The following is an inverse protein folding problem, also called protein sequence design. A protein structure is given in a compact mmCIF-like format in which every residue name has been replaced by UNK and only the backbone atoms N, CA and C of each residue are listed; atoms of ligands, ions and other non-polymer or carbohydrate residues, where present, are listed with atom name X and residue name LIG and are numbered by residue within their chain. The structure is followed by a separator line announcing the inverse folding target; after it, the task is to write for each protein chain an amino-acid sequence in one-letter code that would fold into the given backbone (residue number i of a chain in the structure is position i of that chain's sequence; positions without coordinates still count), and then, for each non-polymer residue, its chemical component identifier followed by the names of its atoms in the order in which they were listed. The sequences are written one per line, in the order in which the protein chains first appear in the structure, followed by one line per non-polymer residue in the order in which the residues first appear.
data_IF_980178930806
#
_entry.id   IF_980178930806
#
_cell.length_a   1.000
_cell.length_b   1.000
_cell.length_c   1.000
_cell.angle_alpha   90.00
_cell.angle_beta   90.00
_cell.angle_gamma   90.00
#
_symmetry.space_group_name_H-M   'P 1'
#
loop_
_entity.id
_entity.type
_entity.pdbx_description
1 polymer ?
#
# COMPACT_ATOMS: atom_id res chain seq x y z
N UNK A 1 -36.20 3.62 -13.15
CA UNK A 1 -34.95 3.09 -13.22
C UNK A 1 -34.16 3.21 -13.15
N UNK A 2 -33.71 3.83 -14.53
CA UNK A 2 -32.39 3.99 -14.79
C UNK A 2 -31.18 4.91 -14.40
N UNK A 3 -31.52 5.71 -13.41
CA UNK A 3 -30.87 7.11 -12.90
C UNK A 3 -29.32 6.66 -12.10
N UNK A 4 -29.67 5.44 -11.40
CA UNK A 4 -28.84 4.88 -10.93
C UNK A 4 -27.54 4.29 -11.39
N UNK A 5 -28.00 3.31 -12.60
CA UNK A 5 -26.74 2.61 -13.23
C UNK A 5 -25.65 3.87 -13.35
N UNK A 6 -25.47 4.89 -13.74
CA UNK A 6 -24.37 6.49 -14.19
C UNK A 6 -23.83 6.12 -12.80
N UNK A 7 -24.65 6.79 -11.94
CA UNK A 7 -23.74 7.15 -10.45
C UNK A 7 -23.06 6.09 -10.00
N UNK A 8 -23.56 4.44 -9.85
CA UNK A 8 -22.76 3.55 -9.82
C UNK A 8 -21.16 3.39 -10.86
N UNK A 9 -21.18 3.41 -11.85
CA UNK A 9 -20.07 3.62 -12.46
C UNK A 9 -19.47 4.83 -12.55
N UNK A 10 -19.82 6.07 -11.78
CA UNK A 10 -18.87 7.03 -11.66
C UNK A 10 -17.99 7.08 -10.56
N UNK A 11 -18.66 6.11 -9.52
CA UNK A 11 -18.04 5.61 -8.17
C UNK A 11 -17.04 4.64 -8.25
N UNK A 12 -17.51 4.20 -8.86
CA UNK A 12 -16.24 3.11 -9.17
C UNK A 12 -15.24 3.27 -10.17
N UNK A 13 -15.40 4.14 -11.23
CA UNK A 13 -14.47 4.92 -11.79
C UNK A 13 -13.38 5.50 -11.04
N UNK A 14 -14.04 6.05 -10.54
CA UNK A 14 -13.67 7.22 -9.72
C UNK A 14 -12.43 6.73 -8.44
N UNK A 15 -13.22 5.78 -7.98
CA UNK A 15 -12.15 4.83 -6.90
C UNK A 15 -11.00 3.90 -7.45
N UNK A 16 -11.39 3.05 -8.65
CA UNK A 16 -10.24 2.66 -9.58
C UNK A 16 -8.98 3.64 -10.21
N UNK A 17 -9.38 4.69 -10.59
CA UNK A 17 -8.74 5.56 -11.03
C UNK A 17 -7.59 6.05 -9.86
N UNK A 18 -8.31 6.82 -8.34
CA UNK A 18 -7.63 7.19 -7.44
C UNK A 18 -6.82 5.52 -7.28
N UNK A 19 -7.04 4.53 -7.35
CA UNK A 19 -6.27 3.33 -6.75
C UNK A 19 -5.52 3.54 -7.87
N UNK A 20 -4.95 3.40 -9.12
CA UNK A 20 -4.20 3.07 -10.23
C UNK A 20 -3.24 4.32 -10.08
N UNK A 21 -3.69 5.26 -9.62
CA UNK A 21 -2.88 6.77 -9.22
C UNK A 21 -1.82 6.25 -8.13
N UNK A 22 -2.91 5.80 -7.07
CA UNK A 22 -1.91 5.67 -5.55
C UNK A 22 -1.11 5.21 -5.99
N UNK A 23 -0.79 3.62 -6.91
CA UNK A 23 0.16 2.86 -7.15
C UNK A 23 1.25 3.63 -8.25
N UNK A 24 1.20 4.73 -8.39
CA UNK A 24 2.33 5.47 -9.30
C UNK A 24 3.51 5.66 -8.40
N UNK A 25 4.57 5.07 -9.06
CA UNK A 25 6.40 5.43 -8.76
C UNK A 25 6.79 6.39 -8.30
N UNK A 26 6.11 8.14 -9.14
CA UNK A 26 5.86 9.19 -8.96
C UNK A 26 4.47 9.79 -8.52
N UNK A 27 4.66 10.85 -7.79
CA UNK A 27 3.55 11.85 -8.01
C UNK A 27 4.08 12.90 -7.51
N UNK A 28 3.36 13.96 -8.57
CA UNK A 28 3.30 15.33 -8.71
C UNK A 28 2.41 16.11 -7.82
N UNK A 29 2.71 17.18 -7.34
CA UNK A 29 1.54 18.00 -6.91
C UNK A 29 0.35 17.84 -7.62
N UNK A 30 0.60 17.97 -8.48
CA UNK A 30 -0.82 18.26 -9.85
C UNK A 30 -1.53 16.79 -9.50
N UNK A 31 -0.97 15.48 -9.93
CA UNK A 31 -1.47 14.32 -9.33
C UNK A 31 -2.24 14.03 -7.93
N UNK A 32 -1.64 14.71 -7.29
CA UNK A 32 -1.83 14.74 -5.69
C UNK A 32 -3.74 15.36 -5.57
N UNK A 33 -3.39 16.31 -6.16
CA UNK A 33 -4.86 17.24 -6.41
C UNK A 33 -5.90 16.81 -7.73
N UNK A 34 -5.33 15.94 -8.56
CA UNK A 34 -6.29 15.09 -9.49
C UNK A 34 -6.83 13.77 -8.60
N UNK A 35 -6.35 13.29 -7.83
CA UNK A 35 -6.16 12.58 -6.99
C UNK A 35 -7.68 12.79 -5.84
N UNK A 36 -7.51 13.80 -5.25
CA UNK A 36 -8.08 14.57 -4.30
C UNK A 36 -9.60 15.06 -4.98
N UNK A 37 -9.69 15.40 -6.51
CA UNK A 37 -10.72 15.51 -7.19
C UNK A 37 -11.41 13.91 -7.52
N UNK A 38 -10.95 12.94 -7.91
CA UNK A 38 -11.86 11.98 -7.67
C UNK A 38 -11.86 11.45 -6.28
N UNK A 39 -11.13 11.52 -5.55
CA UNK A 39 -12.03 10.70 -4.11
C UNK A 39 -13.18 12.02 -3.86
N UNK A 40 -13.27 12.97 -4.46
CA UNK A 40 -14.41 13.92 -4.02
C UNK A 40 -15.90 13.52 -5.10
N UNK A 41 -15.57 12.75 -6.36
CA UNK A 41 -15.97 12.14 -7.23
C UNK A 41 -16.99 11.46 -6.19
N UNK A 42 -16.26 10.53 -5.74
CA UNK A 42 -16.47 9.07 -5.66
C UNK A 42 -17.09 9.74 -4.40
N UNK A 43 -17.07 10.07 -3.45
CA UNK A 43 -17.90 10.58 -2.08
C UNK A 43 -19.38 11.29 -2.73
N UNK A 44 -19.22 12.23 -3.63
CA UNK A 44 -20.68 12.28 -3.87
C UNK A 44 -21.62 11.91 -4.67
N UNK A 45 -20.93 10.11 -5.17
CA UNK A 45 -21.77 9.46 -5.66
C UNK A 45 -21.65 7.75 -5.33
N UNK A 46 -21.16 7.78 -3.75
CA UNK A 46 -21.20 6.66 -2.91
C UNK A 46 -22.05 6.21 -2.28
N UNK A 47 -23.43 7.19 -1.81
CA UNK A 47 -24.51 6.97 -1.88
C UNK A 47 -25.47 5.96 -2.25
N UNK A 48 -25.26 5.78 -3.29
CA UNK A 48 -26.04 5.30 -4.36
C UNK A 48 -25.90 3.11 -4.32
N UNK A 49 -24.57 3.19 -3.71
CA UNK A 49 -24.53 1.71 -3.29
C UNK A 49 -25.34 0.99 -1.89
N UNK A 50 -25.47 2.02 -0.87
CA UNK A 50 -26.77 1.99 0.19
C UNK A 50 -28.25 2.05 -0.79
N UNK A 51 -27.89 3.08 -1.20
CA UNK A 51 -29.50 2.94 -2.38
C UNK A 51 -29.84 1.89 -3.13
N UNK A 52 -29.11 1.11 -3.59
CA UNK A 52 -29.24 -0.35 -4.63
C UNK A 52 -28.91 -1.51 -3.27
N UNK A 53 -29.10 -1.41 -1.64
CA UNK A 53 -29.20 -1.94 -1.33
C UNK A 53 -27.68 -3.07 -1.63
N UNK A 54 -26.69 -2.65 -2.10
CA UNK A 54 -25.77 -3.44 -2.55
C UNK A 54 -24.60 -4.03 -1.20
N UNK A 55 -24.96 -3.02 -0.27
CA UNK A 55 -23.76 -3.31 1.01
C UNK A 55 -24.99 -4.01 2.05
N UNK A 56 -25.98 -4.53 1.84
CA UNK A 56 -26.96 -4.96 2.65
C UNK A 56 -27.35 -4.28 3.62
N UNK A 57 -27.74 -4.35 5.05
CA UNK A 57 -28.45 -4.05 6.21
C UNK A 57 -27.47 -2.95 6.80
N UNK A 58 -26.20 -2.41 6.06
CA UNK A 58 -24.83 -1.20 6.09
C UNK A 58 -26.19 0.28 5.83
N UNK A 59 -26.21 1.09 6.85
CA UNK A 59 -26.61 2.15 6.85
C UNK A 59 -25.73 3.30 5.69
N UNK A 60 -24.48 3.00 6.57
CA UNK A 60 -23.49 4.39 6.14
C UNK A 60 -22.20 3.08 4.98
N UNK A 61 -21.24 3.63 4.42
CA UNK A 61 -19.83 3.68 3.71
C UNK A 61 -18.91 3.63 4.91
N UNK A 62 -18.96 3.96 5.78
CA UNK A 62 -17.82 4.06 7.29
C UNK A 62 -16.91 2.96 7.47
N UNK A 63 -15.70 2.45 6.22
CA UNK A 63 -15.22 1.53 5.96
C UNK A 63 -13.55 2.16 6.36
N UNK A 64 -13.06 1.57 7.16
CA UNK A 64 -12.25 2.26 7.71
C UNK A 64 -11.03 2.46 6.63
N UNK A 65 -10.69 1.45 5.65
CA UNK A 65 -9.66 1.82 4.21
C UNK A 65 -10.83 2.57 3.41
N UNK A 66 -11.86 3.00 3.19
CA UNK A 66 -12.21 4.25 2.81
C UNK A 66 -11.94 5.60 3.12
N UNK A 67 -11.97 5.79 4.78
CA UNK A 67 -11.50 6.73 5.60
C UNK A 67 -10.20 7.20 5.87
N UNK A 68 -9.37 6.32 5.23
CA UNK A 68 -8.14 6.65 4.66
C UNK A 68 -7.35 7.03 3.82
N UNK A 69 -8.29 7.20 2.53
CA UNK A 69 -7.87 7.48 1.26
C UNK A 69 -7.05 8.93 1.09
N UNK A 70 -8.02 9.97 1.90
CA UNK A 70 -7.53 10.92 2.14
C UNK A 70 -6.01 11.48 2.76
N UNK A 71 -6.23 10.52 3.90
CA UNK A 71 -4.64 10.56 4.81
C UNK A 71 -3.24 9.86 3.55
N UNK A 72 -4.12 9.21 2.78
CA UNK A 72 -2.52 8.71 1.96
C UNK A 72 -2.06 9.95 0.66
N UNK A 73 -3.03 10.66 0.44
CA UNK A 73 -2.75 11.89 -0.59
C UNK A 73 -1.59 12.83 0.39
N UNK A 74 -2.25 12.96 1.82
CA UNK A 74 -1.43 13.74 3.03
C UNK A 74 0.13 12.90 3.23
N UNK A 75 0.05 11.93 3.36
CA UNK A 75 1.49 11.05 3.45
C UNK A 75 2.31 11.19 2.13
N UNK A 76 1.96 11.25 0.94
CA UNK A 76 2.28 11.13 0.11
C UNK A 76 2.96 12.55 -0.31
N UNK A 77 2.34 13.53 0.01
CA UNK A 77 2.77 15.16 0.53
C UNK A 77 3.76 15.06 0.98
N UNK A 78 3.29 14.86 2.26
CA UNK A 78 5.00 14.96 3.78
C UNK A 78 6.14 14.14 3.35
N UNK A 79 5.72 12.74 3.29
CA UNK A 79 6.42 11.88 3.33
C UNK A 79 7.38 10.76 2.27
N UNK A 80 6.93 11.67 0.48
CA UNK A 80 6.98 10.62 -0.22
C UNK A 80 6.25 9.77 -1.05
N UNK A 81 6.22 9.41 -1.78
CA UNK A 81 5.26 8.28 -2.59
C UNK A 81 5.06 6.97 -1.66
N UNK A 82 3.67 6.74 -1.34
CA UNK A 82 3.06 5.68 -0.76
C UNK A 82 4.01 4.01 -0.87
N UNK A 83 4.54 3.86 -2.36
CA UNK A 83 4.83 2.44 -2.45
C UNK A 83 6.30 2.61 -1.01
N UNK A 84 6.85 3.30 -0.88
CA UNK A 84 8.20 3.45 -0.23
C UNK A 84 7.84 2.82 1.49
N UNK A 85 6.18 2.82 1.73
CA UNK A 85 6.20 2.32 3.12
C UNK A 85 5.28 1.25 3.13
N UNK A 86 5.23 0.33 1.96
CA UNK A 86 4.34 -0.56 2.42
C UNK A 86 5.43 -1.74 3.29
N UNK A 87 4.39 -2.34 3.66
CA UNK A 87 5.04 -3.29 4.29
C UNK A 87 5.52 -4.82 3.64
N UNK A 88 4.93 -4.99 2.44
CA UNK A 88 5.44 -6.34 2.19
C UNK A 88 7.12 -6.59 1.67
N UNK A 89 7.65 -5.05 1.54
CA UNK A 89 9.17 -5.59 1.42
C UNK A 89 9.66 -5.64 2.87
N UNK A 90 9.11 -5.81 4.25
CA UNK A 90 9.79 -5.71 5.49
C UNK A 90 8.98 -7.29 5.61
N UNK A 91 7.73 -7.34 5.39
CA UNK A 91 7.32 -9.22 5.36
C UNK A 91 8.84 -10.09 4.86
N UNK A 92 8.54 -9.70 3.09
CA UNK A 92 9.39 -10.08 2.71
C UNK A 92 10.98 -10.90 2.81
N UNK A 93 12.07 -9.76 3.57
CA UNK A 93 13.26 -9.52 3.82
C UNK A 93 13.02 -10.19 5.27
N UNK A 94 11.78 -10.23 5.78
CA UNK A 94 11.60 -10.66 7.52
C UNK A 94 11.85 -12.53 7.13
N UNK A 95 11.52 -12.91 6.33
CA UNK A 95 11.61 -14.56 6.21
C UNK A 95 13.07 -15.25 5.86
N UNK A 96 14.02 -14.19 5.03
CA UNK A 96 15.65 -14.51 5.02
C UNK A 96 16.19 -13.96 5.98
N UNK A 97 15.56 -12.78 6.47
CA UNK A 97 16.56 -12.32 7.03
C UNK A 97 16.58 -12.36 8.55
N UNK A 98 15.46 -12.86 8.64
CA UNK A 98 14.73 -13.07 10.62
C UNK A 98 14.56 -14.53 10.90
N UNK A 99 13.46 -15.38 9.78
CA UNK A 99 13.41 -16.21 10.16
C UNK A 99 14.12 -17.60 9.69
N UNK A 100 14.90 -17.60 8.42
CA UNK A 100 15.98 -18.24 7.85
C UNK A 100 16.69 -18.30 8.88
N UNK A 101 17.47 -17.23 9.04
CA UNK A 101 18.63 -17.07 9.78
C UNK A 101 18.07 -17.42 11.84
N UNK A 102 17.32 -17.44 11.91
CA UNK A 102 16.94 -17.84 13.52
C UNK A 102 16.85 -19.04 13.24
N UNK A 103 16.39 -20.02 12.58
CA UNK A 103 16.73 -21.29 12.35
C UNK A 103 17.76 -21.90 11.80
N UNK A 104 18.71 -21.10 11.11
CA UNK A 104 20.34 -21.76 11.17
C UNK A 104 21.53 -20.87 12.33
N UNK A 105 20.61 -20.67 13.56
CA UNK A 105 21.39 -20.11 15.14
C UNK A 105 21.45 -21.17 15.63
N UNK A 106 21.68 -21.68 16.85
CA UNK A 106 21.69 -22.82 17.75
C UNK A 106 20.74 -22.83 18.95
N UNK A 107 19.94 -21.29 18.61
CA UNK A 107 18.93 -20.65 19.51
C UNK A 107 19.38 -20.16 20.82
N UNK A 108 20.69 -20.48 20.81
CA UNK A 108 21.40 -19.76 22.16
C UNK A 108 22.29 -18.31 22.19
N UNK A 109 21.49 -16.82 22.52
CA UNK A 109 22.09 -15.81 22.22
C UNK A 109 22.39 -15.56 20.53
N UNK A 110 21.14 -16.02 20.13
CA UNK A 110 21.02 -16.01 18.81
C UNK A 110 20.83 -14.53 18.00
N UNK A 111 20.48 -13.31 19.12
CA UNK A 111 21.03 -12.26 18.14
C UNK A 111 22.32 -11.98 17.64
N UNK A 112 23.16 -12.34 18.60
CA UNK A 112 24.75 -12.25 18.07
C UNK A 112 24.66 -13.33 16.82
N UNK A 113 24.29 -14.02 17.43
CA UNK A 113 24.68 -15.29 15.70
C UNK A 113 24.06 -14.64 14.82
N UNK A 114 22.78 -14.07 14.40
CA UNK A 114 21.89 -13.46 13.44
C UNK A 114 22.79 -12.39 13.17
N UNK A 115 22.98 -11.50 13.69
CA UNK A 115 24.14 -10.36 13.23
C UNK A 115 25.58 -10.74 12.80
N UNK A 116 25.93 -11.37 12.99
CA UNK A 116 26.94 -12.09 12.45
C UNK A 116 26.72 -13.08 11.26
N UNK A 117 25.85 -13.73 10.66
CA UNK A 117 24.97 -14.29 9.42
C UNK A 117 24.86 -12.91 8.55
N UNK A 118 24.07 -12.26 9.14
CA UNK A 118 23.55 -11.26 8.49
C UNK A 118 25.09 -10.33 7.26
N UNK A 119 25.97 -9.98 8.53
CA UNK A 119 26.73 -9.23 8.29
C UNK A 119 28.51 -10.02 7.02
N UNK A 120 28.40 -11.51 7.59
CA UNK A 120 29.08 -12.37 6.51
C UNK A 120 27.87 -12.53 4.94
N UNK A 121 26.60 -12.51 5.29
CA UNK A 121 25.92 -12.43 3.78
C UNK A 121 26.06 -11.45 2.77
N UNK A 122 26.12 -10.04 4.03
CA UNK A 122 26.07 -8.63 3.18
C UNK A 122 27.65 -8.94 2.62
N UNK A 123 28.98 -9.20 3.38
CA UNK A 123 30.16 -9.07 2.84
C UNK A 123 30.08 -10.43 1.62
N UNK A 124 29.59 -11.59 1.04
CA UNK A 124 29.34 -12.40 0.63
C UNK A 124 29.05 -11.70 -0.92
N UNK A 125 27.62 -11.08 -0.49
CA UNK A 125 27.19 -11.05 -1.62
C UNK A 125 27.82 -9.53 -2.41
N UNK A 126 28.46 -8.42 -1.52
CA UNK A 126 29.37 -7.35 -2.41
C UNK A 126 30.55 -7.82 -3.60
N UNK A 127 31.08 -8.72 -2.36
CA UNK A 127 32.43 -9.40 -3.39
C UNK A 127 31.45 -10.61 -4.40
N UNK A 128 30.46 -11.10 -4.33
CA UNK A 128 30.51 -11.68 -5.69
C UNK A 128 29.61 -10.32 -6.89
N UNK A 129 29.00 -9.56 -5.86
CA UNK A 129 29.02 -8.38 -7.47
C UNK A 129 29.78 -7.91 -7.63
N UNK A 130 30.79 -7.61 -7.21
CA UNK A 130 32.47 -6.95 -7.14
C UNK A 130 33.17 -7.68 -8.56
N UNK A 131 33.15 -9.29 -7.88
CA UNK A 131 33.72 -10.19 -9.06
C UNK A 131 33.01 -10.53 -10.26
N UNK A 132 31.92 -10.17 -9.98
CA UNK A 132 30.87 -10.28 -11.69
C UNK A 132 31.10 -8.89 -12.39
N UNK A 133 31.46 -7.49 -12.02
CA UNK A 133 31.35 -6.19 -12.44
C UNK A 133 33.17 -6.29 -13.44
#
# INVERSE_FOLDING_TARGET
ADSTEPQVVHAIQALLDYIYMAQYLLQSEDMLHEMAGLLNIFHNNKDVFIANDACGNMEHLNIPKLYALPCSINNACCNGVSINFTTETAEYLHTPMCKDLYNATNCHQYEIQMLWLLDMNKRIYLCSSYMGW
#
